data_IF_643197544312
#
_entry.id   IF_643197544312
#
_cell.length_a   1.000
_cell.length_b   1.000
_cell.length_c   1.000
_cell.angle_alpha   90.00
_cell.angle_beta   90.00
_cell.angle_gamma   90.00
#
_symmetry.space_group_name_H-M   'P 1'
#
loop_
_entity.id
_entity.type
_entity.pdbx_description
1 polymer ?
#
# COMPACT_ATOMS: atom_id res chain seq x y z
N UNK A 1 -30.20 -17.06 -16.24
CA UNK A 1 -30.00 -15.77 -16.57
C UNK A 1 -29.21 -15.65 -18.19
N UNK A 2 -29.78 -14.73 -19.08
CA UNK A 2 -29.43 -14.81 -20.44
C UNK A 2 -28.11 -14.59 -20.92
N UNK A 3 -27.55 -15.56 -21.26
CA UNK A 3 -25.91 -15.74 -21.89
C UNK A 3 -25.80 -14.62 -23.11
N UNK A 4 -26.85 -13.97 -23.37
CA UNK A 4 -27.24 -12.58 -24.34
C UNK A 4 -27.12 -11.49 -24.01
N UNK A 5 -25.66 -11.10 -23.31
CA UNK A 5 -25.32 -9.74 -23.87
C UNK A 5 -23.91 -9.38 -23.88
N UNK A 6 -23.13 -10.31 -24.00
CA UNK A 6 -21.64 -9.75 -24.11
C UNK A 6 -21.46 -8.99 -25.58
N UNK A 7 -21.17 -7.78 -25.28
CA UNK A 7 -20.18 -7.17 -26.78
C UNK A 7 -19.55 -7.70 -27.35
N UNK A 8 -19.68 -8.15 -28.65
CA UNK A 8 -18.79 -8.70 -29.62
C UNK A 8 -17.22 -8.18 -29.14
N UNK A 9 -17.26 -7.15 -28.68
CA UNK A 9 -15.95 -6.25 -28.80
C UNK A 9 -15.27 -6.51 -27.65
N UNK A 10 -15.78 -7.57 -26.65
CA UNK A 10 -15.62 -7.31 -25.33
C UNK A 10 -15.40 -9.27 -25.79
N UNK A 11 -15.81 -9.67 -26.33
CA UNK A 11 -15.44 -11.04 -26.16
C UNK A 11 -13.70 -11.55 -26.93
N UNK A 12 -13.65 -10.02 -28.25
CA UNK A 12 -12.63 -10.49 -29.00
C UNK A 12 -11.61 -10.46 -28.01
N UNK A 13 -11.62 -9.12 -27.23
CA UNK A 13 -10.70 -8.13 -26.38
C UNK A 13 -10.26 -9.46 -25.04
N UNK A 14 -11.34 -10.09 -24.77
CA UNK A 14 -10.83 -11.47 -23.42
C UNK A 14 -10.16 -12.69 -24.34
N UNK A 15 -10.63 -12.66 -25.87
CA UNK A 15 -10.03 -14.11 -25.98
C UNK A 15 -8.16 -13.52 -26.54
N UNK A 16 -8.38 -12.42 -27.53
CA UNK A 16 -6.59 -11.96 -27.30
C UNK A 16 -5.91 -11.71 -25.90
N UNK A 17 -6.49 -11.40 -25.16
CA UNK A 17 -5.38 -11.16 -23.55
C UNK A 17 -5.86 -12.16 -22.75
N UNK A 18 -6.49 -13.48 -23.26
CA UNK A 18 -6.43 -14.73 -22.03
C UNK A 18 -5.23 -15.08 -22.06
N UNK A 19 -4.18 -15.15 -22.65
CA UNK A 19 -3.24 -15.92 -22.68
C UNK A 19 -1.40 -14.61 -21.73
N UNK A 20 -2.53 -13.82 -21.43
CA UNK A 20 -1.64 -12.79 -20.73
C UNK A 20 -2.05 -13.29 -18.91
N UNK A 21 -1.18 -14.65 -18.61
CA UNK A 21 -0.91 -14.77 -17.53
C UNK A 21 -0.74 -14.30 -17.05
N UNK A 22 -1.99 -13.42 -15.60
CA UNK A 22 -1.22 -13.41 -14.53
C UNK A 22 -0.58 -14.34 -13.95
N UNK A 23 0.60 -13.59 -13.71
CA UNK A 23 1.38 -14.57 -12.52
C UNK A 23 0.53 -14.39 -11.89
N UNK A 24 0.21 -15.73 -11.17
CA UNK A 24 -0.41 -15.70 -9.48
C UNK A 24 0.29 -14.33 -8.73
N UNK A 25 -0.29 -13.62 -8.04
CA UNK A 25 -0.01 -12.53 -6.92
C UNK A 25 -0.27 -14.26 -6.40
N UNK A 26 1.10 -14.66 -6.09
CA UNK A 26 1.13 -15.90 -4.59
C UNK A 26 0.64 -15.02 -3.16
N UNK A 27 -0.54 -15.59 -3.20
CA UNK A 27 -0.85 -15.01 -1.93
C UNK A 27 -0.90 -13.97 -1.05
N UNK A 28 -1.93 -12.98 -1.25
CA UNK A 28 -1.63 -11.32 -0.06
C UNK A 28 -1.43 -11.42 1.07
N UNK A 29 -0.06 -11.74 1.06
CA UNK A 29 1.00 -11.53 2.33
C UNK A 29 0.92 -10.40 2.27
N UNK A 30 0.98 -9.41 3.31
CA UNK A 30 0.95 -7.74 3.44
C UNK A 30 2.52 -7.49 3.40
N UNK A 31 2.85 -7.43 2.10
CA UNK A 31 4.43 -6.55 2.05
C UNK A 31 5.78 -7.31 2.32
N UNK A 32 6.50 -6.72 1.02
CA UNK A 32 7.39 -6.87 1.17
C UNK A 32 8.81 -7.64 0.43
N UNK A 33 9.26 -6.81 -0.70
CA UNK A 33 9.93 -6.98 -1.71
C UNK A 33 11.04 -8.32 -1.29
N UNK A 34 11.83 -8.95 -1.99
CA UNK A 34 12.58 -10.08 -1.50
C UNK A 34 13.78 -9.34 -2.32
N UNK A 35 14.72 -8.43 -0.75
CA UNK A 35 15.80 -8.09 -1.49
C UNK A 35 16.37 -7.48 -0.08
N UNK A 36 17.39 -8.53 0.64
CA UNK A 36 18.32 -8.05 1.69
C UNK A 36 17.82 -7.87 2.99
N UNK A 37 16.62 -8.80 3.54
CA UNK A 37 16.65 -8.77 4.92
C UNK A 37 17.76 -8.18 6.06
N UNK A 38 18.23 -7.33 6.43
CA UNK A 38 18.99 -6.79 7.71
C UNK A 38 17.87 -7.20 8.74
N UNK A 39 18.02 -8.78 9.37
CA UNK A 39 16.72 -8.94 10.70
C UNK A 39 16.50 -7.69 11.16
N UNK A 40 15.50 -6.72 11.28
CA UNK A 40 15.02 -6.14 11.84
C UNK A 40 14.95 -6.53 13.75
N UNK A 41 15.30 -6.95 14.44
CA UNK A 41 14.98 -7.31 15.59
C UNK A 41 15.20 -6.10 16.46
N UNK A 42 14.41 -5.92 17.87
CA UNK A 42 14.21 -5.70 19.09
C UNK A 42 13.08 -4.66 19.19
N UNK A 43 13.08 -3.57 20.16
CA UNK A 43 11.58 -2.72 20.13
C UNK A 43 11.67 -1.46 19.40
N UNK A 44 10.59 -1.09 18.99
CA UNK A 44 10.17 0.19 18.61
C UNK A 44 11.21 1.16 19.54
N UNK A 45 11.98 1.86 18.29
CA UNK A 45 12.64 3.12 19.36
C UNK A 45 11.77 4.37 19.82
N UNK A 46 10.76 4.26 19.68
CA UNK A 46 9.64 5.30 19.65
C UNK A 46 8.89 4.84 20.73
N UNK A 47 7.95 4.17 20.66
CA UNK A 47 7.23 3.52 21.53
C UNK A 47 7.86 2.48 22.88
N UNK A 48 8.56 1.77 22.63
CA UNK A 48 8.98 0.70 23.59
C UNK A 48 8.27 -0.46 23.93
N UNK A 49 6.98 -0.44 23.28
CA UNK A 49 5.95 -1.46 24.20
C UNK A 49 5.70 -2.72 23.10
N UNK A 50 6.28 -2.53 21.64
CA UNK A 50 5.94 -3.40 20.51
C UNK A 50 7.64 -3.71 19.62
N UNK A 51 7.23 -4.86 19.27
CA UNK A 51 8.44 -4.86 18.30
C UNK A 51 8.77 -4.40 16.99
N UNK A 52 10.24 -3.65 16.79
CA UNK A 52 10.20 -3.00 15.64
C UNK A 52 10.25 -3.93 13.91
N UNK A 53 9.60 -3.74 13.49
CA UNK A 53 9.16 -4.38 12.21
C UNK A 53 9.64 -3.44 10.71
N UNK A 54 10.66 -2.19 10.91
CA UNK A 54 10.58 -1.19 9.87
C UNK A 54 11.55 -0.86 10.35
N UNK A 55 12.46 -0.18 9.53
CA UNK A 55 13.51 1.01 9.69
C UNK A 55 13.00 2.43 9.03
N UNK A 56 13.06 3.50 9.38
CA UNK A 56 13.04 4.94 8.99
C UNK A 56 13.85 5.35 8.06
N UNK A 57 13.28 5.15 6.55
CA UNK A 57 14.24 5.87 5.31
C UNK A 57 15.02 6.98 5.71
N UNK A 58 14.51 7.97 6.89
CA UNK A 58 14.74 9.18 6.76
C UNK A 58 16.10 9.10 8.67
N UNK A 59 15.65 8.66 8.84
CA UNK A 59 16.22 8.97 10.11
C UNK A 59 17.07 7.53 10.97
N UNK A 60 16.48 6.05 9.84
CA UNK A 60 17.35 5.09 10.46
C UNK A 60 16.93 4.14 11.64
N UNK A 61 15.68 5.46 12.19
CA UNK A 61 15.44 4.30 13.84
C UNK A 61 14.39 2.64 13.21
N UNK A 62 14.61 1.93 13.99
CA UNK A 62 13.89 0.86 13.87
C UNK A 62 12.30 1.20 14.72
N UNK A 63 11.17 1.03 14.15
CA UNK A 63 9.93 1.28 14.66
C UNK A 63 8.97 0.24 14.28
N UNK A 64 7.87 0.02 15.55
CA UNK A 64 6.81 -0.60 15.03
C UNK A 64 5.59 -0.32 13.67
N UNK A 65 5.06 -1.13 13.19
CA UNK A 65 4.00 -0.75 12.54
C UNK A 65 3.13 0.94 12.52
N UNK A 66 2.59 0.72 13.73
CA UNK A 66 1.86 2.07 14.04
C UNK A 66 2.81 3.17 14.42
N UNK A 67 3.54 3.07 14.29
CA UNK A 67 4.46 4.36 14.66
C UNK A 67 5.66 4.54 12.81
N UNK A 68 5.71 3.52 12.13
CA UNK A 68 6.24 3.82 11.10
C UNK A 68 4.53 4.32 9.64
N UNK A 69 4.99 5.56 8.90
CA UNK A 69 4.01 5.65 7.48
C UNK A 69 4.46 5.21 6.77
N UNK A 70 3.84 3.62 6.34
CA UNK A 70 4.34 2.96 5.07
C UNK A 70 4.18 3.97 3.66
N UNK A 71 3.46 4.65 4.03
CA UNK A 71 3.00 5.53 2.50
C UNK A 71 4.29 6.74 2.40
N UNK A 72 4.88 7.37 3.44
CA UNK A 72 6.13 7.69 3.09
C UNK A 72 7.30 7.29 3.53
N UNK A 73 7.13 6.00 3.89
CA UNK A 73 8.48 5.56 4.26
C UNK A 73 9.16 5.48 5.65
N UNK A 74 8.50 6.75 5.96
CA UNK A 74 9.12 7.05 7.44
C UNK A 74 8.44 6.87 8.91
N UNK A 75 9.16 7.41 9.63
CA UNK A 75 8.52 6.96 11.28
C UNK A 75 7.84 8.19 11.68
N UNK A 76 6.85 8.22 12.44
CA UNK A 76 5.77 9.19 12.78
C UNK A 76 6.22 10.47 13.33
N UNK A 77 7.32 10.68 13.92
CA UNK A 77 8.51 11.56 14.41
C UNK A 77 9.39 12.35 13.24
N UNK A 78 9.54 11.98 11.83
CA UNK A 78 10.04 12.20 10.71
C UNK A 78 8.86 12.66 10.08
N UNK A 79 7.64 12.52 9.65
CA UNK A 79 6.49 13.09 9.19
C UNK A 79 6.46 14.59 9.01
N UNK A 80 6.92 15.64 8.08
CA UNK A 80 6.37 16.96 8.10
C UNK A 80 4.84 16.75 7.70
N UNK A 81 4.32 18.44 8.57
CA UNK A 81 2.99 18.72 8.34
C UNK A 81 2.73 18.87 6.95
N UNK A 82 3.54 19.34 6.06
CA UNK A 82 3.35 19.55 4.96
C UNK A 82 2.96 18.09 3.52
N UNK A 83 3.33 16.69 4.30
CA UNK A 83 3.09 15.53 3.65
C UNK A 83 1.61 15.64 4.18
N UNK A 84 1.10 15.51 5.41
CA UNK A 84 0.28 15.23 5.84
C UNK A 84 -1.09 16.48 5.22
N UNK A 85 -0.54 17.33 5.56
CA UNK A 85 -1.23 18.95 4.58
C UNK A 85 -1.98 17.79 3.08
N UNK A 86 -1.01 17.46 2.38
CA UNK A 86 -1.03 16.93 1.10
C UNK A 86 -2.17 15.38 0.87
N UNK A 87 -1.55 14.71 2.36
CA UNK A 87 -3.22 13.46 2.02
C UNK A 87 -4.13 14.59 2.45
N UNK A 88 -4.62 15.32 3.76
CA UNK A 88 -5.89 15.91 4.15
C UNK A 88 -6.21 17.24 3.01
N UNK A 89 -5.74 17.09 1.97
CA UNK A 89 -6.28 18.02 0.80
C UNK A 89 -7.42 17.61 0.53
N UNK A 90 -8.49 18.23 0.26
CA UNK A 90 -9.94 18.11 0.04
C UNK A 90 -10.03 16.56 -0.79
N UNK A 91 -11.30 15.67 -0.54
CA UNK A 91 -11.25 14.60 -1.18
C UNK A 91 -12.45 14.95 -2.20
N UNK A 92 -11.98 15.75 -2.86
CA UNK A 92 -13.12 15.67 -4.16
C UNK A 92 -13.17 14.68 -4.81
N UNK A 93 -14.04 13.24 -3.53
CA UNK A 93 -14.23 12.51 -4.53
C UNK A 93 -15.48 11.90 -5.70
N UNK A 94 -15.88 13.23 -6.13
CA UNK A 94 -16.52 13.48 -7.47
C UNK A 94 -18.14 13.45 -7.05
N UNK A 95 -18.47 13.04 -5.58
CA UNK A 95 -19.73 12.78 -5.54
C UNK A 95 -20.32 14.08 -4.75
N UNK A 96 -21.22 14.93 -5.87
CA UNK A 96 -21.79 16.30 -5.38
C UNK A 96 -22.53 15.71 -4.11
N UNK A 97 -22.66 16.33 -3.35
CA UNK A 97 -23.44 16.02 -1.94
C UNK A 97 -24.96 15.96 -2.20
N UNK A 98 -26.15 15.45 -1.98
CA UNK A 98 -27.22 15.08 -2.54
C UNK A 98 -27.82 15.48 -0.90
N UNK A 99 -28.14 16.65 -1.21
CA UNK A 99 -29.45 18.06 -0.25
C UNK A 99 -30.32 17.37 0.04
#
# INVERSE_FOLDING_TARGET
MSEEYINEELKKWIEEHRDMEMAEPEEAEAGGGKEAEEEIMGKCEICGARDAKYRCLRCGRVVCASCYWVMFGVCKECVSEDMVKKLKGEKDFGIEKVK
#
